data_IF_704899283836
#
_entry.id   IF_704899283836
#
_cell.length_a   1.000
_cell.length_b   1.000
_cell.length_c   1.000
_cell.angle_alpha   90.00
_cell.angle_beta   90.00
_cell.angle_gamma   90.00
#
_symmetry.space_group_name_H-M   'P 1'
#
loop_
_entity.id
_entity.type
_entity.pdbx_description
1 polymer ?
#
# COMPACT_ATOMS: atom_id res chain seq x y z
N UNK A 1 45.01 -43.93 68.23
CA UNK A 1 43.77 -42.84 69.14
C UNK A 1 42.79 -42.44 67.82
N UNK A 2 41.85 -43.31 67.16
CA UNK A 2 40.90 -42.99 66.28
C UNK A 2 39.67 -42.60 66.60
N UNK A 3 38.83 -41.74 66.39
CA UNK A 3 37.68 -41.50 67.20
C UNK A 3 36.49 -41.98 65.87
N UNK A 4 35.92 -43.00 66.13
CA UNK A 4 34.79 -43.09 65.03
C UNK A 4 33.87 -42.24 64.95
N UNK A 5 33.06 -41.72 64.12
CA UNK A 5 31.84 -40.66 63.91
C UNK A 5 30.68 -41.53 63.13
N UNK A 6 29.83 -41.83 63.89
CA UNK A 6 28.69 -42.85 62.92
C UNK A 6 27.61 -41.47 61.96
N UNK A 7 27.44 -41.83 61.01
CA UNK A 7 26.75 -41.33 59.77
C UNK A 7 25.23 -41.72 60.09
N UNK A 8 24.50 -40.68 60.87
CA UNK A 8 22.76 -41.50 60.63
C UNK A 8 22.49 -41.07 59.63
N UNK A 9 21.89 -42.31 58.35
CA UNK A 9 20.92 -42.28 57.25
C UNK A 9 19.78 -41.63 57.48
N UNK A 10 19.55 -40.76 56.90
CA UNK A 10 17.78 -39.75 57.18
C UNK A 10 17.07 -40.00 55.57
N UNK A 11 16.25 -40.99 55.26
CA UNK A 11 15.46 -41.48 54.34
C UNK A 11 14.41 -40.31 53.95
N UNK A 12 15.14 -39.56 52.28
CA UNK A 12 14.43 -38.76 51.92
C UNK A 12 12.78 -39.63 51.25
N UNK A 13 11.82 -39.37 51.57
CA UNK A 13 10.57 -40.05 50.79
C UNK A 13 10.76 -39.15 49.85
N UNK A 14 10.67 -39.02 48.37
CA UNK A 14 10.58 -38.19 47.08
C UNK A 14 8.95 -38.38 46.62
N UNK A 15 7.79 -37.46 47.31
CA UNK A 15 6.79 -38.02 47.11
C UNK A 15 6.44 -36.98 45.29
N UNK A 16 6.79 -37.72 44.33
CA UNK A 16 6.27 -37.81 43.31
C UNK A 16 4.78 -37.06 42.36
N UNK A 17 5.06 -35.72 42.68
CA UNK A 17 4.26 -35.09 41.73
C UNK A 17 3.77 -34.83 40.39
N UNK A 18 3.22 -36.04 39.86
CA UNK A 18 3.17 -36.05 38.37
C UNK A 18 2.63 -34.53 37.47
N UNK A 19 3.09 -33.75 37.29
CA UNK A 19 2.52 -32.92 36.51
C UNK A 19 2.40 -33.42 35.43
N UNK A 20 0.82 -33.41 34.91
CA UNK A 20 -0.26 -33.59 33.84
C UNK A 20 -0.21 -32.13 32.83
N UNK A 21 0.84 -32.02 32.18
CA UNK A 21 0.77 -31.56 30.83
C UNK A 21 0.00 -31.75 29.87
N UNK A 22 -1.30 -31.14 30.31
CA UNK A 22 -2.37 -31.34 28.80
C UNK A 22 -2.24 -30.19 28.22
N UNK A 23 -1.33 -31.10 26.94
CA UNK A 23 -1.57 -30.04 25.27
C UNK A 23 -2.94 -30.47 24.84
N UNK A 24 -3.30 -28.81 25.37
CA UNK A 24 -4.86 -28.40 24.58
C UNK A 24 -4.65 -28.19 23.19
N UNK A 25 -4.85 -28.88 22.28
CA UNK A 25 -4.72 -29.28 21.05
C UNK A 25 -6.00 -27.75 20.79
N UNK A 26 -5.73 -27.07 20.29
CA UNK A 26 -6.59 -25.87 20.07
C UNK A 26 -7.77 -27.08 19.11
N UNK A 27 -9.04 -26.66 19.74
CA UNK A 27 -10.16 -27.11 18.79
C UNK A 27 -10.70 -26.90 17.55
N UNK A 28 -10.09 -26.92 16.00
CA UNK A 28 -10.50 -26.56 15.24
C UNK A 28 -12.40 -26.21 15.27
N UNK A 29 -12.55 -24.89 15.13
CA UNK A 29 -14.05 -24.52 15.20
C UNK A 29 -14.72 -24.02 15.94
N UNK A 30 -13.52 -22.95 17.02
CA UNK A 30 -14.62 -21.72 17.15
C UNK A 30 -15.06 -21.01 16.36
N UNK A 31 -16.68 -20.85 16.11
CA UNK A 31 -17.12 -19.19 15.76
C UNK A 31 -16.58 -18.59 15.67
N UNK A 32 -15.67 -17.83 14.44
CA UNK A 32 -15.24 -16.19 14.67
C UNK A 32 -15.92 -15.39 15.32
N UNK A 33 -15.96 -14.58 16.33
CA UNK A 33 -16.59 -13.56 16.53
C UNK A 33 -17.07 -12.53 15.60
N UNK A 34 -18.22 -12.46 14.98
CA UNK A 34 -18.56 -11.18 14.13
C UNK A 34 -17.57 -10.16 14.44
N UNK A 35 -16.21 -9.99 14.42
CA UNK A 35 -15.94 -8.40 13.99
C UNK A 35 -16.64 -7.71 12.75
N UNK A 36 -17.34 -6.51 13.05
CA UNK A 36 -17.70 -5.34 12.28
C UNK A 36 -16.94 -5.36 11.39
N UNK A 37 -17.55 -5.28 9.49
CA UNK A 37 -17.04 -5.17 8.78
C UNK A 37 -15.38 -3.85 8.76
N UNK A 38 -14.50 -4.39 8.27
CA UNK A 38 -13.75 -3.43 8.69
C UNK A 38 -13.63 -2.41 7.58
N UNK A 39 -13.11 -1.39 7.62
CA UNK A 39 -13.27 0.17 6.58
C UNK A 39 -11.68 0.21 5.56
N UNK A 40 -11.15 -1.09 6.22
CA UNK A 40 -9.54 -1.16 5.96
C UNK A 40 -9.21 -1.41 4.19
N UNK A 41 -10.38 -1.87 3.03
CA UNK A 41 -9.96 -2.08 1.80
C UNK A 41 -10.09 -1.05 0.88
N UNK A 42 -9.30 -0.97 0.24
CA UNK A 42 -9.53 -0.32 -1.26
C UNK A 42 -9.28 -0.85 -2.39
N UNK A 43 -9.90 0.28 -3.75
CA UNK A 43 -9.38 -0.09 -4.95
C UNK A 43 -8.38 0.63 -5.43
N UNK A 44 -7.15 0.40 -5.59
CA UNK A 44 -5.80 1.22 -6.86
C UNK A 44 -6.48 1.41 -7.93
N UNK A 45 -6.81 2.58 -8.92
CA UNK A 45 -7.62 2.46 -10.06
C UNK A 45 -5.74 2.76 -11.27
N UNK A 46 -4.96 2.95 -10.70
CA UNK A 46 -3.96 3.25 -11.52
C UNK A 46 -4.07 4.31 -12.37
N UNK A 47 -3.49 4.66 -13.58
CA UNK A 47 -3.83 5.86 -14.49
C UNK A 47 -4.75 5.92 -15.51
N UNK A 48 -5.63 7.05 -15.71
CA UNK A 48 -6.38 6.93 -17.03
C UNK A 48 -7.76 7.14 -16.83
N UNK A 49 -8.73 6.84 -15.08
CA UNK A 49 -10.01 6.89 -14.58
C UNK A 49 -10.26 8.37 -14.94
N UNK A 50 -9.70 9.44 -14.84
CA UNK A 50 -10.19 10.75 -15.15
C UNK A 50 -10.49 10.82 -15.82
N UNK A 51 -10.49 10.43 -17.17
CA UNK A 51 -10.82 10.54 -18.80
C UNK A 51 -11.89 10.02 -19.27
N UNK A 52 -12.57 8.87 -18.14
CA UNK A 52 -14.13 8.20 -18.22
C UNK A 52 -14.91 9.42 -18.11
N UNK A 53 -16.01 8.95 -18.49
CA UNK A 53 -17.02 9.68 -19.02
C UNK A 53 -17.88 9.15 -17.85
N UNK A 54 -19.32 10.00 -17.74
CA UNK A 54 -19.86 9.98 -16.18
C UNK A 54 -20.32 9.04 -16.12
N UNK A 55 -20.86 8.21 -17.23
CA UNK A 55 -21.51 6.79 -16.70
C UNK A 55 -20.36 5.77 -16.79
N UNK A 56 -19.39 5.79 -17.37
CA UNK A 56 -17.96 5.00 -16.86
C UNK A 56 -17.87 4.92 -15.47
N UNK A 57 -17.74 5.88 -15.06
CA UNK A 57 -17.07 6.93 -13.92
C UNK A 57 -18.01 6.15 -12.86
N UNK A 58 -19.37 6.19 -13.11
CA UNK A 58 -20.75 5.61 -12.21
C UNK A 58 -20.61 3.91 -12.20
N UNK A 59 -20.74 3.21 -13.45
CA UNK A 59 -20.20 1.85 -13.19
C UNK A 59 -18.84 1.41 -12.23
N UNK A 60 -17.54 2.01 -12.32
CA UNK A 60 -16.44 2.08 -11.78
C UNK A 60 -16.90 2.03 -10.36
N UNK A 61 -17.07 3.35 -9.92
CA UNK A 61 -17.43 3.48 -8.46
C UNK A 61 -18.47 2.36 -8.05
N UNK A 62 -19.58 1.68 -9.17
CA UNK A 62 -20.70 0.92 -8.58
C UNK A 62 -19.96 -0.52 -8.06
N UNK A 63 -18.92 -0.84 -8.93
CA UNK A 63 -18.59 -2.05 -8.82
C UNK A 63 -17.54 -2.07 -7.93
N UNK A 64 -16.52 -0.88 -7.54
CA UNK A 64 -15.82 -1.14 -6.40
C UNK A 64 -16.79 -1.18 -5.19
N UNK A 65 -17.60 -0.10 -5.08
CA UNK A 65 -18.78 -0.71 -3.93
C UNK A 65 -19.11 -1.78 -3.61
N UNK A 66 -19.80 -2.81 -5.04
CA UNK A 66 -20.48 -4.00 -5.07
C UNK A 66 -19.29 -5.11 -4.29
N UNK A 67 -17.61 -4.90 -4.25
CA UNK A 67 -16.92 -5.34 -3.70
C UNK A 67 -16.94 -5.21 -2.11
N UNK A 68 -17.50 -4.30 -1.63
CA UNK A 68 -17.34 -4.13 -0.01
C UNK A 68 -16.70 -3.11 -0.15
N UNK A 69 -15.54 -2.86 -0.70
CA UNK A 69 -14.34 -1.84 -0.50
C UNK A 69 -14.67 -0.28 -0.50
N UNK A 70 -14.63 -0.19 0.84
CA UNK A 70 -14.69 1.46 1.24
C UNK A 70 -13.91 3.09 0.97
N UNK A 71 -12.75 2.16 0.45
CA UNK A 71 -11.38 3.01 -0.58
C UNK A 71 -11.54 3.04 -1.60
N UNK A 72 -11.22 4.38 -2.58
CA UNK A 72 -10.73 4.35 -3.82
C UNK A 72 -9.34 5.29 -4.13
N UNK A 73 -8.44 4.81 -4.82
CA UNK A 73 -6.57 5.17 -4.76
C UNK A 73 -6.86 5.67 -6.48
N UNK A 74 -5.92 7.05 -6.89
CA UNK A 74 -6.18 7.42 -8.25
C UNK A 74 -5.28 8.76 -8.27
N UNK A 75 -4.72 8.94 -9.40
CA UNK A 75 -4.35 9.73 -9.63
C UNK A 75 -4.68 10.89 -9.66
N UNK A 76 -4.55 12.02 -8.81
CA UNK A 76 -3.99 13.67 -9.08
C UNK A 76 -2.66 14.04 -9.65
N UNK A 77 -2.62 13.39 -11.46
CA UNK A 77 -1.80 13.70 -12.15
C UNK A 77 -1.71 14.75 -12.27
N UNK A 78 -0.62 15.64 -11.62
CA UNK A 78 -0.15 17.45 -12.02
C UNK A 78 0.28 17.47 -13.25
N UNK A 79 0.92 16.66 -14.68
CA UNK A 79 1.23 16.56 -16.04
C UNK A 79 -0.24 16.64 -16.44
N UNK A 80 -1.35 16.45 -16.25
CA UNK A 80 -2.35 16.44 -16.89
C UNK A 80 -3.76 17.53 -16.62
N UNK A 81 -3.32 17.61 -14.60
CA UNK A 81 -3.95 18.98 -14.39
C UNK A 81 -3.50 20.12 -14.73
N UNK A 82 -2.23 20.62 -14.98
CA UNK A 82 -1.59 21.65 -14.89
C UNK A 82 -0.42 21.38 -16.02
N UNK A 83 -1.19 20.63 -17.13
CA UNK A 83 -0.17 20.97 -18.60
C UNK A 83 0.67 21.78 -19.16
N UNK A 84 -0.06 23.07 -18.64
CA UNK A 84 0.20 24.56 -18.93
C UNK A 84 0.11 25.39 -17.82
N UNK A 85 1.44 25.79 -17.53
CA UNK A 85 1.84 26.73 -16.06
C UNK A 85 0.61 27.69 -15.77
N UNK A 86 0.09 27.51 -14.56
CA UNK A 86 -0.90 28.31 -14.32
C UNK A 86 -2.02 28.33 -14.81
N UNK A 87 -2.70 27.23 -15.60
CA UNK A 87 -3.76 27.10 -16.43
C UNK A 87 -4.08 25.30 -15.80
N UNK A 88 -5.34 24.97 -15.04
CA UNK A 88 -5.88 23.70 -14.49
C UNK A 88 -7.23 23.34 -14.92
N UNK A 89 -6.87 22.17 -15.21
CA UNK A 89 -8.34 21.21 -15.59
C UNK A 89 -8.60 20.22 -14.49
N UNK A 90 -9.26 20.27 -14.09
CA UNK A 90 -9.60 19.45 -12.65
C UNK A 90 -11.08 18.54 -13.46
N UNK A 91 -11.84 18.99 -14.23
CA UNK A 91 -12.94 18.31 -14.53
C UNK A 91 -12.90 17.38 -14.31
N UNK A 92 -11.81 15.96 -15.00
CA UNK A 92 -12.11 14.58 -14.71
C UNK A 92 -11.67 14.27 -13.33
N UNK A 93 -10.94 14.89 -12.73
CA UNK A 93 -10.97 14.64 -11.54
C UNK A 93 -11.88 15.23 -10.30
N UNK A 94 -12.46 15.98 -10.51
CA UNK A 94 -13.94 16.67 -9.93
C UNK A 94 -14.89 15.44 -10.28
N UNK A 95 -15.26 14.84 -10.94
CA UNK A 95 -15.83 14.39 -11.24
C UNK A 95 -15.91 12.79 -10.77
N UNK A 96 -14.80 12.15 -11.07
CA UNK A 96 -14.25 11.36 -10.10
C UNK A 96 -14.54 11.07 -8.67
N UNK A 97 -13.94 12.17 -7.86
CA UNK A 97 -13.94 13.01 -6.61
C UNK A 97 -15.33 12.68 -6.14
N UNK A 98 -16.63 13.53 -7.00
CA UNK A 98 -17.50 13.74 -6.47
C UNK A 98 -18.42 12.47 -6.72
N UNK A 99 -18.25 11.42 -7.76
CA UNK A 99 -19.03 10.64 -7.34
C UNK A 99 -18.54 9.18 -6.92
N UNK A 100 -16.93 9.63 -6.32
CA UNK A 100 -16.58 8.46 -5.34
C UNK A 100 -17.67 8.84 -4.42
N UNK A 101 -17.22 10.10 -3.88
CA UNK A 101 -17.63 10.58 -2.55
C UNK A 101 -19.13 10.69 -2.10
N UNK A 102 -20.10 10.85 -3.21
CA UNK A 102 -21.76 10.80 -3.22
C UNK A 102 -21.86 9.59 -3.17
N UNK A 103 -21.33 8.44 -3.80
CA UNK A 103 -21.36 7.23 -2.97
C UNK A 103 -21.08 6.49 -2.09
N UNK A 104 -20.30 7.10 -1.19
CA UNK A 104 -19.91 6.93 0.55
C UNK A 104 -18.24 6.32 0.21
N UNK A 105 -17.17 6.77 -0.51
CA UNK A 105 -16.27 5.84 -0.96
C UNK A 105 -15.36 7.23 -0.14
N UNK A 106 -14.38 6.91 0.70
CA UNK A 106 -13.03 7.05 1.12
C UNK A 106 -11.61 7.43 0.14
N UNK A 107 -11.32 8.19 -0.41
CA UNK A 107 -10.54 8.66 -1.40
C UNK A 107 -9.00 8.80 -0.87
N UNK A 108 -8.24 7.86 -1.07
CA UNK A 108 -6.67 8.25 -1.19
C UNK A 108 -6.10 9.12 -2.65
N UNK A 109 -6.34 10.24 -2.37
CA UNK A 109 -5.85 10.86 -3.53
C UNK A 109 -4.15 10.77 -3.66
N UNK A 110 -3.56 10.28 -5.16
CA UNK A 110 -2.21 10.26 -5.39
C UNK A 110 -1.87 11.69 -6.21
N UNK A 111 -0.69 12.63 -5.43
CA UNK A 111 -0.32 13.33 -5.81
C UNK A 111 0.58 13.10 -6.44
N UNK A 112 0.93 13.17 -7.92
CA UNK A 112 1.89 12.83 -8.76
C UNK A 112 2.00 13.35 -9.86
N UNK A 113 3.20 13.47 -10.33
CA UNK A 113 3.78 13.71 -11.80
C UNK A 113 4.30 14.79 -12.43
N UNK A 114 5.06 15.05 -12.71
CA UNK A 114 5.52 16.50 -13.29
C UNK A 114 5.22 16.90 -14.77
N UNK A 115 4.57 18.08 -14.83
CA UNK A 115 4.42 18.75 -16.32
C UNK A 115 5.63 19.10 -17.19
N UNK A 116 5.82 18.60 -18.29
CA UNK A 116 7.12 19.53 -18.79
C UNK A 116 7.63 20.46 -18.36
N UNK A 117 7.12 21.55 -18.21
CA UNK A 117 7.50 23.26 -18.00
C UNK A 117 7.92 22.98 -16.59
N UNK A 118 8.02 22.19 -15.38
CA UNK A 118 8.10 21.79 -14.25
C UNK A 118 9.88 20.65 -13.79
N UNK A 119 9.85 19.87 -15.14
CA UNK A 119 10.51 18.35 -14.81
C UNK A 119 12.61 19.68 -15.06
N UNK A 120 13.31 18.79 -13.98
CA UNK A 120 14.72 18.84 -13.95
C UNK A 120 14.91 19.03 -15.76
N UNK A 121 15.30 20.23 -15.96
CA UNK A 121 16.30 20.60 -17.23
C UNK A 121 17.17 19.88 -17.92
N UNK A 122 17.94 19.63 -16.36
CA UNK A 122 19.19 18.45 -17.20
C UNK A 122 18.93 16.70 -17.12
N UNK A 123 17.65 16.47 -17.03
CA UNK A 123 17.41 15.28 -17.56
C UNK A 123 17.11 15.08 -19.17
N UNK A 124 17.95 14.48 -19.82
CA UNK A 124 17.77 14.69 -21.47
C UNK A 124 16.83 13.51 -21.40
N UNK A 125 16.12 12.87 -21.36
CA UNK A 125 15.17 11.96 -21.48
C UNK A 125 14.55 11.99 -20.65
N UNK A 126 13.25 13.29 -20.36
CA UNK A 126 12.63 13.66 -19.11
C UNK A 126 11.28 13.43 -19.96
N UNK A 127 10.30 12.30 -19.03
CA UNK A 127 8.83 12.54 -18.97
C UNK A 127 8.06 12.87 -18.19
N UNK A 128 7.38 12.47 -17.55
CA UNK A 128 6.30 13.05 -16.31
C UNK A 128 6.42 12.17 -15.29
N UNK A 129 7.28 11.07 -14.78
CA UNK A 129 7.60 10.62 -13.83
C UNK A 129 9.85 11.61 -13.77
N UNK A 130 9.75 12.38 -14.48
CA UNK A 130 10.88 12.95 -14.25
C UNK A 130 10.54 13.77 -12.93
N UNK A 131 11.49 13.82 -11.71
CA UNK A 131 11.22 15.15 -10.62
C UNK A 131 11.06 16.31 -10.82
N UNK A 132 10.37 17.15 -10.10
CA UNK A 132 10.02 18.36 -10.22
C UNK A 132 11.47 19.17 -10.26
N UNK A 133 12.34 20.15 -11.08
CA UNK A 133 13.05 21.34 -10.60
C UNK A 133 12.95 21.55 -9.10
N UNK A 134 12.08 21.93 -8.79
CA UNK A 134 11.81 22.97 -7.47
C UNK A 134 11.03 21.84 -6.82
N UNK A 135 10.74 21.61 -5.44
CA UNK A 135 9.66 20.69 -4.80
C UNK A 135 8.88 21.71 -4.65
N UNK A 136 9.05 22.92 -4.50
CA UNK A 136 8.28 24.19 -3.87
C UNK A 136 6.64 24.21 -4.94
N UNK A 137 7.29 24.00 -6.51
CA UNK A 137 6.53 23.90 -7.58
C UNK A 137 5.20 22.95 -7.08
N UNK A 138 5.88 21.80 -7.24
CA UNK A 138 5.01 20.40 -6.61
C UNK A 138 4.36 20.30 -5.28
N UNK A 139 4.60 21.03 -4.44
CA UNK A 139 3.80 21.48 -3.27
C UNK A 139 2.93 22.63 -3.40
N UNK A 140 3.02 23.74 -4.17
CA UNK A 140 2.32 24.48 -4.56
C UNK A 140 0.83 24.16 -5.13
N UNK A 141 1.09 22.90 -6.32
CA UNK A 141 0.34 22.06 -6.82
C UNK A 141 -0.66 21.24 -5.74
N UNK A 142 0.14 20.66 -4.76
CA UNK A 142 -0.69 19.62 -3.86
C UNK A 142 -1.65 20.48 -2.72
N UNK A 143 -0.84 21.57 -2.16
CA UNK A 143 -1.77 22.94 -1.31
C UNK A 143 -2.98 23.11 -1.74
N UNK A 144 -2.99 23.52 -3.47
CA UNK A 144 -4.48 23.52 -4.61
C UNK A 144 -5.51 22.54 -4.38
N UNK A 145 -4.65 21.21 -4.79
CA UNK A 145 -5.33 20.45 -4.76
C UNK A 145 -6.02 19.54 -3.06
N UNK A 146 -5.51 19.87 -1.90
CA UNK A 146 -5.62 19.87 -0.57
C UNK A 146 -6.31 21.00 -0.29
N UNK A 147 -6.78 22.46 -1.02
CA UNK A 147 -7.66 23.28 -0.90
C UNK A 147 -8.98 23.10 -1.69
N UNK A 148 -8.99 22.45 -2.46
CA UNK A 148 -10.05 22.53 -3.44
C UNK A 148 -10.78 20.73 -3.07
N UNK A 149 -10.01 20.17 -2.84
CA UNK A 149 -11.19 18.79 -2.05
C UNK A 149 -10.92 18.88 -0.74
N UNK A 150 -10.77 20.13 0.21
CA UNK A 150 -11.00 19.87 1.92
C UNK A 150 -12.24 19.17 2.26
N UNK A 151 -13.00 19.35 1.34
CA UNK A 151 -14.52 18.37 1.99
C UNK A 151 -14.68 16.75 1.57
N UNK A 152 -14.19 16.75 0.99
CA UNK A 152 -14.16 15.18 0.11
C UNK A 152 -12.74 14.90 0.51
N UNK A 153 -11.69 14.96 0.08
CA UNK A 153 -10.59 14.19 0.40
C UNK A 153 -9.84 14.54 1.35
N UNK A 154 -9.52 13.35 2.31
CA UNK A 154 -8.43 13.96 3.56
C UNK A 154 -7.44 12.89 4.09
N UNK A 155 -7.18 12.73 2.72
CA UNK A 155 -5.65 11.48 2.75
C UNK A 155 -5.07 11.63 1.39
N UNK A 156 -3.65 11.99 1.18
CA UNK A 156 -3.42 12.27 0.31
C UNK A 156 -1.93 11.44 0.16
N UNK A 157 -1.20 10.61 -0.99
CA UNK A 157 -0.21 10.20 -0.71
C UNK A 157 0.37 11.08 -2.08
N UNK A 158 2.17 11.04 -1.44
CA UNK A 158 2.85 11.38 -2.12
C UNK A 158 3.76 11.00 -2.84
N UNK A 159 3.89 11.19 -4.19
CA UNK A 159 4.42 10.36 -5.43
C UNK A 159 4.36 8.94 -5.26
N UNK A 160 4.51 8.08 -6.75
CA UNK A 160 4.11 6.99 -7.26
C UNK A 160 5.65 6.58 -7.00
N UNK A 161 5.95 5.48 -6.41
CA UNK A 161 7.12 4.64 -6.23
C UNK A 161 8.30 5.28 -6.07
N UNK A 162 9.01 6.38 -5.97
CA UNK A 162 9.88 7.40 -5.54
C UNK A 162 11.25 6.21 -5.51
N UNK A 163 11.32 4.89 -5.32
CA UNK A 163 12.60 4.06 -5.02
C UNK A 163 12.77 3.44 -6.25
N UNK A 164 11.96 3.65 -7.33
CA UNK A 164 12.44 3.25 -9.35
C UNK A 164 12.85 4.42 -9.69
N UNK A 165 13.87 3.87 -10.73
CA UNK A 165 14.33 4.92 -11.66
C UNK A 165 13.18 4.91 -12.78
N UNK A 166 12.42 4.30 -13.14
CA UNK A 166 11.23 4.11 -13.64
C UNK A 166 9.81 5.37 -13.50
N UNK A 167 10.04 5.90 -12.08
CA UNK A 167 9.32 6.79 -11.53
C UNK A 167 9.62 7.58 -11.02
N UNK A 168 10.86 8.21 -11.09
CA UNK A 168 11.36 9.29 -10.46
C UNK A 168 12.76 8.87 -11.26
N UNK A 169 12.41 9.84 -12.00
CA UNK A 169 13.62 10.21 -13.04
C UNK A 169 14.83 11.62 -12.84
N UNK A 170 15.78 10.92 -12.81
CA UNK A 170 17.29 10.15 -13.42
C UNK A 170 17.21 9.09 -12.59
N UNK A 171 17.26 9.17 -11.55
CA UNK A 171 17.53 8.16 -10.76
C UNK A 171 17.02 8.26 -9.07
N UNK A 172 16.32 7.70 -8.42
CA UNK A 172 16.05 7.89 -7.44
C UNK A 172 16.79 8.30 -6.44
N UNK A 173 16.36 9.45 -5.30
CA UNK A 173 17.50 10.21 -4.69
C UNK A 173 16.39 10.05 -3.17
N UNK A 174 16.95 9.70 -2.16
CA UNK A 174 15.91 9.73 -1.23
C UNK A 174 15.85 11.16 -0.76
N UNK A 175 17.31 11.92 -0.70
CA UNK A 175 17.24 13.20 -0.22
C UNK A 175 16.46 14.49 -1.17
N UNK A 176 16.25 14.22 -2.32
CA UNK A 176 15.40 15.26 -3.17
C UNK A 176 13.58 14.67 -3.11
N UNK A 177 14.00 13.35 -2.53
CA UNK A 177 12.44 12.75 -2.11
C UNK A 177 11.84 13.51 -1.12
N UNK A 178 12.68 13.41 -0.28
CA UNK A 178 12.67 14.07 1.09
C UNK A 178 12.05 15.52 1.17
N UNK A 179 12.93 15.98 0.47
CA UNK A 179 12.75 17.54 0.84
C UNK A 179 10.84 17.64 -0.70
N UNK A 180 10.67 16.90 -1.38
CA UNK A 180 9.67 16.60 -1.90
C UNK A 180 8.18 16.54 -0.91
N UNK A 181 8.61 15.87 -0.23
CA UNK A 181 7.69 15.35 0.30
C UNK A 181 7.34 16.48 1.60
N UNK A 182 8.86 16.75 2.20
CA UNK A 182 8.51 17.67 3.28
C UNK A 182 7.27 19.44 3.06
N UNK A 183 7.97 19.44 1.34
CA UNK A 183 7.07 20.78 0.55
C UNK A 183 5.35 20.22 0.93
N UNK A 184 5.60 19.35 0.28
CA UNK A 184 4.25 19.03 -0.16
C UNK A 184 3.24 18.47 1.15
N UNK A 185 4.00 18.29 2.21
CA UNK A 185 3.25 18.12 3.41
C UNK A 185 2.49 19.39 4.45
N UNK A 186 3.74 20.32 4.09
CA UNK A 186 3.89 21.30 4.84
C UNK A 186 2.66 22.36 4.09
N UNK A 187 2.23 22.10 2.40
CA UNK A 187 1.20 22.91 1.66
C UNK A 187 0.72 22.28 1.69
N UNK A 188 0.31 21.22 1.98
CA UNK A 188 -1.33 20.43 2.05
C UNK A 188 -1.89 20.64 3.83
N UNK A 189 -0.92 20.90 4.64
CA UNK A 189 -1.39 21.16 5.75
C UNK A 189 -1.26 22.65 6.32
N UNK A 190 -1.21 23.37 5.44
CA UNK A 190 -1.31 24.84 5.44
C UNK A 190 -3.24 24.68 5.26
N UNK A 191 -3.95 23.74 4.53
CA UNK A 191 -5.55 24.18 3.91
C UNK A 191 -5.82 22.95 5.16
N UNK A 192 -5.18 22.11 5.07
CA UNK A 192 -6.18 20.59 6.04
C UNK A 192 -5.02 20.02 7.09
N UNK A 193 -5.29 21.03 8.03
CA UNK A 193 -4.53 20.77 9.13
C UNK A 193 -4.59 18.96 9.37
N UNK A 194 -5.69 18.64 9.70
CA UNK A 194 -5.31 17.68 10.10
C UNK A 194 -5.59 16.09 9.15
N UNK A 195 -5.08 16.38 7.52
CA UNK A 195 -5.01 15.34 6.50
C UNK A 195 -3.93 14.30 6.68
N UNK A 196 -4.54 13.55 6.41
CA UNK A 196 -3.20 11.86 6.87
C UNK A 196 -1.82 12.13 5.62
N UNK A 197 -0.69 12.31 5.47
CA UNK A 197 -0.15 12.10 4.84
C UNK A 197 0.56 10.61 4.25
N UNK A 198 0.80 10.59 3.18
CA UNK A 198 0.86 8.83 3.25
C UNK A 198 2.24 9.19 2.31
N UNK A 199 3.18 8.59 2.72
CA UNK A 199 4.52 8.75 1.89
C UNK A 199 4.33 8.03 0.50
N UNK A 200 4.71 8.06 -0.35
CA UNK A 200 4.49 7.55 -1.71
C UNK A 200 4.79 5.61 -1.93
N UNK A 201 3.99 5.14 -2.37
CA UNK A 201 4.00 3.93 -2.17
C UNK A 201 5.36 2.93 -2.58
N UNK A 202 5.86 2.34 -2.05
CA UNK A 202 7.42 2.04 -2.23
C UNK A 202 7.23 0.87 -2.87
N UNK A 203 7.73 0.43 -4.32
CA UNK A 203 7.97 -0.31 -4.83
C UNK A 203 8.76 -1.75 -4.52
N UNK A 204 8.62 -3.23 -4.93
CA UNK A 204 9.42 -4.01 -5.12
C UNK A 204 10.87 -3.52 -5.70
N UNK A 205 12.00 -3.77 -5.09
CA UNK A 205 12.97 -2.95 -5.56
C UNK A 205 14.27 -4.06 -5.05
N UNK A 206 15.42 -4.28 -5.14
CA UNK A 206 16.94 -4.36 -5.07
C UNK A 206 17.79 -2.94 -4.89
N UNK A 207 18.77 -3.19 -4.18
CA UNK A 207 19.95 -1.95 -4.55
C UNK A 207 20.50 -2.31 -5.13
N UNK A 208 20.42 -1.65 -6.18
CA UNK A 208 20.65 -2.11 -7.88
C UNK A 208 21.82 -1.60 -8.62
N UNK A 209 21.94 0.45 -7.71
CA UNK A 209 22.73 1.34 -8.10
C UNK A 209 21.99 1.89 -9.04
N UNK A 210 20.78 1.44 -9.38
CA UNK A 210 19.20 2.16 -10.37
C UNK A 210 18.17 2.43 -9.59
N UNK A 211 18.07 1.58 -9.04
CA UNK A 211 16.59 1.06 -7.76
C UNK A 211 16.90 1.32 -6.29
N UNK A 212 16.27 1.36 -5.17
CA UNK A 212 16.76 1.32 -3.89
C UNK A 212 15.45 0.45 -3.22
N UNK A 213 16.22 -0.82 -2.79
CA UNK A 213 15.08 -1.11 -1.75
C UNK A 213 13.90 -0.43 -0.87
N UNK A 214 12.76 -1.02 -1.06
CA UNK A 214 12.26 -0.51 0.13
C UNK A 214 12.69 -0.54 1.67
N UNK A 215 13.33 -0.99 1.97
CA UNK A 215 13.78 -1.10 3.38
C UNK A 215 14.87 -0.34 3.64
N UNK A 216 15.92 -0.18 2.35
CA UNK A 216 16.90 1.07 2.47
C UNK A 216 16.30 2.39 2.06
N UNK A 217 15.23 2.49 1.39
CA UNK A 217 14.70 3.40 0.97
C UNK A 217 13.98 4.38 1.89
N UNK A 218 13.27 3.47 2.93
CA UNK A 218 12.70 3.89 4.32
C UNK A 218 13.61 4.36 5.24
N UNK A 219 14.83 3.46 5.53
CA UNK A 219 15.99 3.86 6.15
C UNK A 219 16.47 5.29 6.01
N UNK A 220 16.99 5.76 4.64
CA UNK A 220 17.34 6.72 4.07
C UNK A 220 16.61 7.96 4.50
N UNK A 221 15.32 7.68 4.74
CA UNK A 221 14.24 8.58 4.11
C UNK A 221 14.19 9.16 6.02
N UNK A 222 14.39 8.43 6.86
CA UNK A 222 14.28 8.95 8.39
C UNK A 222 15.75 9.30 8.66
N UNK A 223 16.49 8.82 8.01
CA UNK A 223 18.02 9.28 8.44
C UNK A 223 17.52 10.95 7.63
N UNK A 224 17.20 11.24 6.43
CA UNK A 224 17.05 12.67 5.97
C UNK A 224 16.21 13.88 6.42
N UNK A 225 15.72 12.67 8.11
CA UNK A 225 14.68 13.54 9.05
C UNK A 225 13.07 13.62 7.72
N UNK A 226 12.66 13.44 7.48
CA UNK A 226 11.41 13.40 7.01
C UNK A 226 10.30 12.51 7.86
N UNK A 227 10.61 11.95 8.50
CA UNK A 227 10.10 11.10 9.64
C UNK A 227 8.76 11.98 9.99
N UNK A 228 8.94 13.32 10.45
CA UNK A 228 7.64 13.87 10.71
C UNK A 228 7.10 14.47 9.48
N UNK A 229 7.11 14.71 8.45
CA UNK A 229 6.41 14.41 7.40
C UNK A 229 5.42 13.85 6.38
N UNK A 230 5.15 12.87 7.52
CA UNK A 230 4.34 11.64 6.90
C UNK A 230 3.80 11.08 8.40
N UNK A 231 2.31 10.30 8.05
CA UNK A 231 1.50 9.73 9.03
C UNK A 231 1.46 8.24 8.67
N UNK A 232 2.00 8.12 7.77
CA UNK A 232 1.40 6.69 6.96
C UNK A 232 2.69 6.25 5.99
N UNK A 233 3.07 4.66 5.87
CA UNK A 233 4.11 4.74 5.04
C UNK A 233 3.58 3.75 3.92
N UNK A 234 3.57 4.55 2.79
CA UNK A 234 3.00 3.76 1.63
C UNK A 234 4.12 2.60 1.32
N UNK A 235 3.66 1.48 0.66
CA UNK A 235 4.22 0.33 0.05
C UNK A 235 3.19 -0.37 -0.84
N UNK A 236 3.75 -0.91 -1.85
CA UNK A 236 3.46 -2.16 -2.93
C UNK A 236 3.68 -3.34 -2.87
N UNK A 237 2.77 -3.93 -1.86
CA UNK A 237 3.74 -4.81 -1.54
C UNK A 237 3.75 -6.36 -1.94
N UNK A 238 3.90 -6.06 -3.47
CA UNK A 238 3.58 -7.44 -4.61
C UNK A 238 4.39 -8.52 -4.09
N UNK A 239 4.02 -9.85 -4.38
CA UNK A 239 4.89 -11.03 -3.27
C UNK A 239 4.51 -12.00 -4.56
N UNK A 240 3.72 -11.90 -5.63
CA UNK A 240 3.47 -13.32 -6.41
C UNK A 240 5.17 -13.32 -7.41
N UNK A 241 4.93 -14.74 -7.25
CA UNK A 241 4.31 -15.90 -7.44
C UNK A 241 3.82 -16.28 -5.77
N UNK A 242 4.75 -15.89 -5.07
CA UNK A 242 4.57 -16.52 -4.00
C UNK A 242 3.58 -16.14 -3.23
N UNK A 243 2.84 -16.42 -1.95
CA UNK A 243 1.71 -16.24 -0.85
C UNK A 243 3.16 -15.28 -0.08
N UNK A 244 1.98 -13.90 0.36
CA UNK A 244 2.20 -13.18 1.39
C UNK A 244 3.01 -13.75 2.47
N UNK A 245 2.19 -14.72 3.04
CA UNK A 245 2.95 -15.39 4.51
C UNK A 245 3.96 -15.66 3.99
N UNK A 246 4.49 -16.41 2.84
CA UNK A 246 5.42 -17.91 2.74
C UNK A 246 7.10 -17.17 2.99
N UNK A 247 7.09 -17.81 4.18
CA UNK A 247 8.42 -17.48 5.09
C UNK A 247 9.72 -17.97 3.94
N UNK A 248 9.51 -19.02 3.47
CA UNK A 248 10.67 -19.53 2.73
C UNK A 248 10.77 -18.30 1.31
N UNK A 249 10.46 -17.04 0.81
CA UNK A 249 10.18 -16.20 0.11
C UNK A 249 10.72 -15.07 0.63
N UNK A 250 11.21 -15.29 2.26
CA UNK A 250 11.52 -13.28 2.72
C UNK A 250 12.25 -12.66 2.10
N UNK A 251 13.40 -13.34 1.34
CA UNK A 251 14.55 -12.63 0.77
C UNK A 251 14.46 -11.84 -0.38
N UNK A 252 13.27 -12.23 -1.50
CA UNK A 252 12.59 -11.11 -1.97
C UNK A 252 10.97 -10.65 -1.74
N UNK A 253 10.22 -11.55 -0.81
CA UNK A 253 8.94 -11.31 -0.81
C UNK A 253 8.58 -10.27 -0.10
N UNK A 254 8.36 -9.03 -1.04
CA UNK A 254 7.98 -7.59 -0.21
C UNK A 254 6.94 -7.59 0.51
N UNK A 255 5.87 -8.66 0.85
CA UNK A 255 4.54 -8.49 1.73
C UNK A 255 5.51 -9.12 3.12
N UNK A 256 6.03 -10.14 2.75
CA UNK A 256 6.40 -10.89 3.96
C UNK A 256 7.87 -9.19 4.70
N UNK A 257 8.81 -8.77 3.75
CA UNK A 257 9.22 -7.94 4.27
C UNK A 257 9.37 -6.56 4.99
N UNK A 258 8.00 -6.05 4.63
CA UNK A 258 6.87 -5.14 5.13
C UNK A 258 7.44 -5.15 7.09
N UNK A 259 7.77 -6.09 7.36
CA UNK A 259 8.36 -6.73 8.92
C UNK A 259 9.56 -5.75 9.05
N UNK A 260 10.75 -5.64 8.25
CA UNK A 260 11.50 -4.92 8.45
C UNK A 260 11.42 -3.49 8.41
N UNK A 261 10.71 -3.43 7.64
CA UNK A 261 10.25 -1.48 7.39
C UNK A 261 9.55 -1.39 8.76
N UNK A 262 8.84 -2.10 9.35
CA UNK A 262 8.04 -1.98 10.33
C UNK A 262 9.36 -1.97 12.18
N UNK A 263 10.18 -2.67 11.57
CA UNK A 263 10.89 -2.55 12.24
C UNK A 263 12.07 -0.96 12.52
N UNK A 264 12.49 -0.88 11.42
CA UNK A 264 12.73 0.51 10.82
C UNK A 264 12.09 1.73 11.69
N UNK A 265 10.36 1.57 11.55
CA UNK A 265 9.70 2.73 11.97
C UNK A 265 10.00 2.78 13.37
N UNK A 266 9.49 1.65 14.42
CA UNK A 266 10.21 1.54 15.72
C UNK A 266 11.29 1.67 16.04
N UNK A 267 12.69 1.17 15.12
CA UNK A 267 13.77 2.19 15.61
C UNK A 267 13.61 3.96 15.70
N UNK A 268 13.26 4.35 14.63
CA UNK A 268 13.18 5.62 14.96
C UNK A 268 12.29 6.22 15.42
N UNK A 269 11.39 5.77 16.35
CA UNK A 269 10.37 6.07 17.30
C UNK A 269 8.94 5.73 17.03
N UNK A 270 8.86 5.99 15.85
CA UNK A 270 6.93 5.78 14.72
C UNK A 270 6.67 4.60 15.31
N UNK A 271 6.21 3.95 16.86
CA UNK A 271 5.99 2.87 17.43
C UNK A 271 4.13 3.03 16.59
N UNK A 272 3.69 4.05 16.54
CA UNK A 272 1.86 4.25 16.08
C UNK A 272 1.66 4.31 15.06
N UNK A 273 2.30 4.57 13.71
CA UNK A 273 2.03 5.03 12.32
C UNK A 273 2.28 3.36 12.15
N UNK A 274 1.17 3.10 11.05
CA UNK A 274 0.90 2.43 10.25
C UNK A 274 2.16 1.64 8.75
N UNK A 275 1.28 0.99 8.47
CA UNK A 275 1.58 0.61 6.57
C UNK A 275 0.42 0.93 6.00
N UNK A 276 0.08 1.65 5.01
CA UNK A 276 -0.99 1.27 3.77
C UNK A 276 -0.04 0.43 2.81
N UNK A 277 -0.30 -0.58 2.62
CA UNK A 277 -0.34 -1.69 1.01
C UNK A 277 -1.30 -0.70 -0.19
N UNK A 278 -0.67 0.52 -0.31
CA UNK A 278 -1.63 1.41 -1.47
C UNK A 278 -1.43 0.71 -2.76
N UNK A 279 -1.19 -0.39 -3.17
CA UNK A 279 -0.95 -1.07 -4.40
C UNK A 279 -0.96 -2.62 -3.71
N UNK A 280 -2.03 -3.69 -4.13
CA UNK A 280 -1.24 -5.06 -4.02
C UNK A 280 -2.19 -6.23 -4.87
N UNK A 281 -1.57 -6.88 -5.68
CA UNK A 281 -2.21 -7.27 -6.34
C UNK A 281 -1.46 -8.82 -7.44
N UNK A 282 -1.70 -9.61 -7.75
CA UNK A 282 -0.80 -10.27 -8.95
C UNK A 282 -1.42 -10.72 -10.29
N UNK A 283 -0.89 -10.37 -11.13
CA UNK A 283 -1.71 -10.76 -13.14
C UNK A 283 -1.99 -11.93 -13.29
N UNK A 284 -2.82 -11.45 -13.66
CA UNK A 284 -3.03 -13.19 -14.58
C UNK A 284 -2.76 -13.11 -15.82
N UNK A 285 -2.81 -14.27 -17.08
CA UNK A 285 -2.82 -14.29 -18.37
C UNK A 285 -1.41 -15.31 -18.36
N UNK A 286 -0.87 -15.06 -19.49
CA UNK A 286 0.61 -16.32 -20.06
C UNK A 286 1.82 -15.18 -19.92
N UNK A 287 2.24 -13.86 -19.49
CA UNK A 287 3.46 -13.61 -19.16
C UNK A 287 4.48 -14.34 -17.98
N UNK A 288 5.63 -14.32 -18.00
CA UNK A 288 6.62 -14.65 -17.07
C UNK A 288 6.23 -14.82 -15.51
N UNK A 289 5.49 -13.38 -15.05
CA UNK A 289 5.12 -13.18 -13.83
C UNK A 289 3.94 -13.62 -13.57
N UNK A 290 2.95 -14.30 -14.92
CA UNK A 290 1.44 -14.30 -14.56
C UNK A 290 1.60 -15.64 -13.82
N UNK A 291 0.20 -15.71 -13.11
CA UNK A 291 -0.39 -16.47 -12.04
C UNK A 291 -1.64 -16.88 -12.42
N UNK A 292 -2.25 -18.23 -12.15
CA UNK A 292 -3.87 -18.47 -12.51
C UNK A 292 -4.56 -17.50 -11.98
N UNK A 293 -5.67 -17.50 -12.15
CA UNK A 293 -6.60 -16.74 -11.67
C UNK A 293 -7.26 -17.20 -10.03
N UNK A 294 -7.05 -18.63 -10.00
CA UNK A 294 -7.23 -19.40 -8.83
C UNK A 294 -5.64 -18.92 -7.65
N UNK A 295 -4.77 -18.66 -8.21
CA UNK A 295 -3.56 -18.24 -7.60
C UNK A 295 -3.65 -16.94 -7.14
N UNK A 296 -4.16 -16.04 -7.75
CA UNK A 296 -4.52 -14.66 -7.94
C UNK A 296 -5.34 -14.49 -6.60
N UNK A 297 -6.37 -14.74 -6.65
CA UNK A 297 -7.46 -15.50 -5.33
C UNK A 297 -6.57 -15.93 -4.46
N UNK A 298 -5.94 -16.70 -4.58
CA UNK A 298 -4.92 -17.11 -3.10
C UNK A 298 -3.95 -16.10 -2.21
N UNK A 299 -3.61 -15.62 -3.23
CA UNK A 299 -2.50 -14.02 -2.99
C UNK A 299 -3.12 -13.42 -2.42
N UNK A 300 -4.50 -13.22 -2.86
CA UNK A 300 -4.90 -11.98 -1.92
C UNK A 300 -5.75 -12.52 -0.84
N UNK A 301 -6.60 -13.83 -0.52
CA UNK A 301 -6.82 -14.03 0.70
C UNK A 301 -5.93 -13.97 1.53
N UNK A 302 -4.40 -14.64 1.07
CA UNK A 302 -3.41 -14.73 2.45
C UNK A 302 -2.93 -13.29 2.54
N UNK A 303 -2.63 -12.18 1.80
CA UNK A 303 -2.42 -11.20 2.02
C UNK A 303 -3.24 -10.14 3.05
N UNK A 304 -5.12 -10.56 2.60
CA UNK A 304 -5.29 -9.66 3.64
C UNK A 304 -5.76 -10.46 4.83
N UNK A 305 -5.10 -11.65 5.49
CA UNK A 305 -5.05 -12.43 6.05
C UNK A 305 -3.94 -11.99 6.99
N UNK A 306 -2.77 -12.01 6.15
CA UNK A 306 -1.34 -11.87 7.01
C UNK A 306 -1.83 -10.07 7.48
N UNK A 307 -2.31 -9.10 6.47
CA UNK A 307 -2.36 -7.65 7.23
C UNK A 307 -3.45 -7.37 8.49
N UNK A 308 -4.27 -8.59 8.79
CA UNK A 308 -4.75 -8.81 9.82
C UNK A 308 -3.98 -8.99 11.12
N UNK A 309 -3.37 -10.37 10.49
CA UNK A 309 -2.35 -10.83 11.49
C UNK A 309 -1.07 -10.20 12.49
N UNK A 310 -0.78 -9.41 11.52
CA UNK A 310 0.25 -8.05 11.51
C UNK A 310 -0.35 -6.91 12.64
N UNK A 311 -1.38 -6.51 11.73
CA UNK A 311 -1.56 -5.59 12.63
C UNK A 311 -0.91 -3.96 12.98
N UNK A 312 -0.46 -3.86 12.35
CA UNK A 312 0.78 -2.96 11.46
C UNK A 312 0.31 -2.59 10.08
N UNK A 313 -0.36 -2.96 9.30
CA UNK A 313 -0.87 -3.04 8.00
C UNK A 313 -1.82 -2.36 8.07
N UNK A 314 -2.59 -1.02 8.14
CA UNK A 314 -3.75 -0.84 8.49
C UNK A 314 -5.06 -0.55 7.22
N UNK A 315 -4.47 -0.62 5.89
CA UNK A 315 -5.19 -0.88 5.05
C UNK A 315 -4.58 -1.33 3.91
N UNK A 316 -5.32 -1.85 3.09
CA UNK A 316 -5.70 -2.80 1.26
C UNK A 316 -5.34 -2.00 0.19
N UNK A 317 -4.97 -1.54 -0.76
CA UNK A 317 -5.49 -1.19 -1.88
C UNK A 317 -5.58 -2.31 -2.54
N UNK A 318 -6.49 -2.59 -3.24
CA UNK A 318 -6.05 -4.52 -4.39
C UNK A 318 -5.86 -3.47 -5.72
N UNK A 319 -4.52 -3.81 -6.43
CA UNK A 319 -3.80 -3.08 -7.68
C UNK A 319 -4.71 -4.49 -8.90
N UNK A 320 -5.61 -4.09 -9.68
CA UNK A 320 -6.79 -3.42 -9.98
C UNK A 320 -8.25 -3.83 -10.14
N UNK A 321 -8.80 -2.98 -10.62
CA UNK A 321 -10.54 -3.19 -10.64
C UNK A 321 -10.97 -4.17 -11.62
N UNK A 322 -10.16 -3.75 -12.93
CA UNK A 322 -10.42 -4.16 -13.98
C UNK A 322 -8.97 -4.53 -14.63
N UNK A 323 -9.24 -5.80 -15.72
CA UNK A 323 -7.75 -5.57 -16.70
C UNK A 323 -8.05 -4.33 -17.59
N UNK A 324 -7.12 -4.28 -17.91
CA UNK A 324 -6.81 -3.04 -18.79
C UNK A 324 -6.51 -3.01 -20.10
N UNK A 325 -6.52 -4.34 -21.04
CA UNK A 325 -6.50 -5.07 -22.36
C UNK A 325 -6.47 -6.92 -22.65
N UNK A 326 -6.54 -6.71 -23.58
CA UNK A 326 -6.49 -7.97 -24.07
C UNK A 326 -5.38 -9.05 -24.20
N UNK A 327 -4.19 -8.24 -23.80
CA UNK A 327 -2.58 -9.12 -23.97
C UNK A 327 -2.63 -9.70 -22.45
N UNK A 328 -2.72 -11.12 -22.90
CA UNK A 328 -2.33 -12.11 -21.89
C UNK A 328 -0.91 -12.09 -21.72
N UNK A 329 0.02 -11.52 -22.40
CA UNK A 329 1.27 -11.60 -22.14
C UNK A 329 1.84 -10.26 -21.25
N UNK A 330 1.21 -9.15 -21.22
CA UNK A 330 1.45 -7.65 -20.55
C UNK A 330 1.41 -8.04 -19.43
N UNK A 331 1.56 -8.09 -18.10
CA UNK A 331 1.27 -8.09 -16.75
C UNK A 331 0.21 -7.11 -16.52
N UNK A 332 0.94 -6.19 -16.55
CA UNK A 332 0.30 -4.28 -16.82
C UNK A 332 -1.03 -4.79 -16.68
N UNK A 333 -1.90 -5.70 -18.15
CA UNK A 333 -2.68 -5.57 -18.48
C UNK A 333 -3.92 -6.53 -18.29
N UNK A 334 -3.16 -7.17 -17.01
CA UNK A 334 -4.16 -8.37 -16.24
C UNK A 334 -4.12 -8.64 -14.85
N UNK A 335 -3.88 -7.33 -13.96
CA UNK A 335 -4.30 -7.47 -13.03
C UNK A 335 -5.77 -6.73 -12.12
N UNK A 336 -6.58 -7.30 -13.20
CA UNK A 336 -8.00 -6.59 -12.72
C UNK A 336 -8.62 -7.92 -12.00
N UNK A 337 -9.40 -7.76 -10.85
CA UNK A 337 -10.51 -8.22 -10.10
C UNK A 337 -11.70 -8.55 -11.21
N UNK A 338 -11.82 -7.79 -12.24
CA UNK A 338 -12.70 -7.98 -13.24
C UNK A 338 -12.08 -8.57 -14.56
N UNK A 339 -12.60 -9.07 -16.12
CA UNK A 339 -11.68 -9.27 -17.04
C UNK A 339 -11.80 -7.93 -17.85
N UNK A 340 -11.65 -8.60 -18.83
CA UNK A 340 -12.11 -7.13 -19.86
C UNK A 340 -13.41 -6.69 -20.40
N UNK A 341 -13.73 -7.87 -20.05
CA UNK A 341 -15.40 -7.82 -20.33
C UNK A 341 -16.44 -7.18 -19.16
N UNK A 342 -15.29 -7.28 -17.73
CA UNK A 342 -16.25 -7.11 -16.80
C UNK A 342 -16.53 -8.36 -16.31
N UNK A 343 -16.29 -9.38 -16.62
CA UNK A 343 -17.00 -10.59 -15.51
C UNK A 343 -15.90 -11.00 -14.34
N UNK A 344 -16.22 -11.35 -13.40
CA UNK A 344 -15.97 -10.83 -11.88
C UNK A 344 -14.60 -12.66 -11.96
N UNK A 345 -13.53 -11.90 -11.86
CA UNK A 345 -12.38 -13.38 -11.67
C UNK A 345 -12.69 -13.74 -10.04
N UNK A 346 -12.10 -15.08 -9.40
CA UNK A 346 -12.51 -15.76 -8.50
C UNK A 346 -11.74 -14.95 -7.19
N UNK A 347 -10.63 -13.62 -7.42
CA UNK A 347 -10.51 -12.74 -6.28
C UNK A 347 -11.11 -11.81 -5.91
N UNK A 348 -12.30 -11.19 -7.07
CA UNK A 348 -13.29 -10.39 -6.69
C UNK A 348 -14.33 -11.01 -5.47
N UNK A 349 -14.40 -12.32 -5.40
CA UNK A 349 -15.30 -13.21 -4.41
C UNK A 349 -14.30 -13.16 -3.25
N UNK A 350 -13.37 -13.35 -3.33
CA UNK A 350 -11.94 -13.75 -2.18
C UNK A 350 -13.10 -11.22 -1.47
N UNK A 351 -12.49 -10.85 -2.26
CA UNK A 351 -12.53 -9.51 -1.75
C UNK A 351 -13.94 -9.15 -1.33
N UNK A 352 -15.05 -9.29 -1.85
CA UNK A 352 -16.53 -9.48 -1.04
C UNK A 352 -16.31 -10.28 0.27
N UNK A 353 -16.27 -11.71 -0.19
CA UNK A 353 -16.30 -12.40 1.43
C UNK A 353 -15.97 -11.53 2.12
N UNK A 354 -13.98 -11.10 2.21
CA UNK A 354 -13.45 -10.15 3.25
C UNK A 354 -14.28 -8.90 4.22
N UNK A 355 -14.84 -8.14 2.90
CA UNK A 355 -15.67 -7.29 3.52
C UNK A 355 -16.83 -7.55 4.22
N UNK A 356 -17.38 -8.71 3.86
CA UNK A 356 -18.91 -8.87 4.26
C UNK A 356 -18.86 -9.52 6.16
N UNK A 357 -17.77 -10.09 5.93
CA UNK A 357 -17.30 -11.18 7.26
C UNK A 357 -16.66 -10.60 8.53
N UNK A 358 -15.80 -9.48 8.10
CA UNK A 358 -14.89 -8.94 9.10
C UNK A 358 -13.97 -9.54 9.42
N UNK A 359 -13.81 -10.53 8.35
CA UNK A 359 -12.33 -10.88 8.63
C UNK A 359 -12.43 -12.52 8.65
N UNK A 360 -13.57 -13.57 9.01
CA UNK A 360 -13.38 -14.38 9.02
C UNK A 360 -13.91 -15.62 7.52
N UNK A 361 -12.92 -16.11 7.00
CA UNK A 361 -13.16 -16.98 5.66
C UNK A 361 -12.31 -18.04 6.12
#
# INVERSE_FOLDING_TARGET
>A
MTKLIRLSAAAIVLVGMGIVVHSSVPALGQPCATAPPTDNTGIALGSGYTSLDQSEMQQVVEDIRSSGAHWIRFDFDWSYIESTQGTFDWSGTDRLVDTATDSGLEVLGLITYTPEWARDPSVAESDSHTRPADPNTFATFAGLAAERYADSVSSWEIWNEPNLRAFYNPVPDVTSYAELLTAASTSIRESQPNATIVSGGLSPATDNGTDISPTTFLTDLYEAGAGPQFDVVGMHPYSFPALPSDSLTQSWNSFYRMRLMRDTMIENGDTTKSIWATEFGSPTGDGPDAVTEAVQAEILQDGLNEARALGFIAKIFVYSLQDRGSDTSDREQNFGLLDVNSDPKPAMDVLVAANKTGGCI
#
